data_IF_249078557240
#
_entry.id   IF_249078557240
#
_cell.length_a   1.000
_cell.length_b   1.000
_cell.length_c   1.000
_cell.angle_alpha   90.00
_cell.angle_beta   90.00
_cell.angle_gamma   90.00
#
_symmetry.space_group_name_H-M   'P 1'
#
loop_
_entity.id
_entity.type
_entity.pdbx_description
1 polymer ?
#
# COMPACT_ATOMS: atom_id res chain seq x y z
N UNK A 1 61.84 55.08 -18.63
CA UNK A 1 61.80 55.40 -17.24
C UNK A 1 61.88 53.76 -16.90
N UNK A 2 62.69 53.73 -15.80
CA UNK A 2 63.63 52.87 -14.60
C UNK A 2 63.22 51.49 -15.21
N UNK A 3 64.25 50.68 -14.96
CA UNK A 3 64.94 49.75 -14.34
C UNK A 3 64.29 48.75 -13.46
N UNK A 4 65.44 47.55 -14.04
CA UNK A 4 65.87 46.85 -13.17
C UNK A 4 64.96 45.85 -11.92
N UNK A 5 65.44 44.70 -11.20
CA UNK A 5 66.06 43.70 -11.84
C UNK A 5 66.39 42.69 -9.81
N UNK A 6 66.15 41.56 -10.20
CA UNK A 6 67.11 40.51 -9.34
C UNK A 6 66.85 40.73 -7.82
N UNK A 7 67.17 38.97 -7.16
CA UNK A 7 67.87 38.88 -6.29
C UNK A 7 66.79 38.41 -4.93
N UNK A 8 67.11 37.20 -5.10
CA UNK A 8 68.17 36.47 -4.34
C UNK A 8 67.69 36.06 -2.66
N UNK A 9 67.71 34.64 -2.24
CA UNK A 9 67.94 34.54 -0.72
C UNK A 9 68.64 34.73 0.30
N UNK A 10 68.40 34.35 1.98
CA UNK A 10 69.39 33.46 2.24
C UNK A 10 69.02 32.42 3.37
N UNK A 11 70.08 31.84 3.25
CA UNK A 11 69.99 29.80 4.27
C UNK A 11 70.36 30.59 5.85
N UNK A 12 70.44 30.05 6.49
CA UNK A 12 70.44 28.74 7.22
C UNK A 12 69.46 28.37 8.57
N UNK A 13 69.91 27.43 9.42
CA UNK A 13 71.02 26.27 10.14
C UNK A 13 70.56 25.10 10.49
N UNK A 14 71.42 24.39 10.08
CA UNK A 14 72.17 23.13 10.98
C UNK A 14 71.17 21.99 11.62
N UNK A 15 70.60 20.79 11.70
CA UNK A 15 72.01 19.56 11.90
C UNK A 15 71.31 18.86 13.48
N UNK A 16 71.05 17.53 13.26
CA UNK A 16 71.68 16.54 14.01
C UNK A 16 70.82 15.14 13.44
N UNK A 17 71.95 14.45 13.04
CA UNK A 17 71.70 13.36 12.81
C UNK A 17 71.63 12.00 13.42
N UNK A 18 71.15 11.11 13.71
CA UNK A 18 71.20 9.13 14.23
C UNK A 18 70.94 8.40 13.86
N UNK A 19 71.47 7.34 13.46
CA UNK A 19 71.04 6.03 13.93
C UNK A 19 69.62 5.47 12.88
N UNK A 20 69.76 4.45 11.98
CA UNK A 20 69.30 3.09 11.84
C UNK A 20 69.67 2.03 13.04
N UNK A 21 68.77 1.14 13.69
CA UNK A 21 69.09 -0.18 12.87
C UNK A 21 68.42 -0.35 13.03
N UNK A 22 68.36 -1.96 12.05
CA UNK A 22 67.98 -3.34 12.55
C UNK A 22 66.62 -3.92 12.27
N UNK A 23 66.29 -4.75 11.25
CA UNK A 23 65.43 -5.69 10.80
C UNK A 23 65.38 -6.44 12.32
N UNK A 24 64.04 -6.95 13.02
CA UNK A 24 63.61 -7.72 13.91
C UNK A 24 62.37 -8.63 13.20
N UNK A 25 62.77 -9.52 13.18
CA UNK A 25 61.69 -11.05 11.94
C UNK A 25 60.80 -11.43 12.90
N UNK A 26 58.90 -11.36 12.24
CA UNK A 26 58.50 -12.54 13.04
C UNK A 26 57.37 -12.56 13.66
N UNK A 27 56.51 -11.98 13.53
CA UNK A 27 55.53 -12.19 13.89
C UNK A 27 54.27 -12.37 12.95
N UNK A 28 53.44 -13.71 12.21
CA UNK A 28 52.53 -13.86 11.43
C UNK A 28 51.38 -12.84 11.95
N UNK A 29 51.19 -11.88 10.51
CA UNK A 29 50.07 -11.25 10.80
C UNK A 29 48.74 -12.03 10.94
N UNK A 30 48.54 -12.43 12.30
CA UNK A 30 46.74 -13.36 12.19
C UNK A 30 45.93 -13.52 11.00
N UNK A 31 45.77 -13.93 10.78
CA UNK A 31 44.48 -14.00 9.27
C UNK A 31 43.28 -12.89 10.34
N UNK A 32 43.28 -11.99 9.96
CA UNK A 32 41.81 -11.03 10.30
C UNK A 32 41.02 -12.04 9.48
N UNK A 33 40.20 -13.25 10.73
CA UNK A 33 38.82 -13.75 10.32
C UNK A 33 37.92 -12.65 9.71
N UNK A 34 37.79 -12.09 8.65
CA UNK A 34 36.89 -11.38 7.41
C UNK A 34 35.63 -11.89 8.00
N UNK A 35 34.79 -11.56 9.55
CA UNK A 35 33.74 -11.92 10.20
C UNK A 35 32.80 -11.64 8.83
N UNK A 36 31.97 -12.10 7.81
CA UNK A 36 31.29 -11.58 6.90
C UNK A 36 29.97 -11.25 7.78
N UNK A 37 29.67 -9.79 7.87
CA UNK A 37 28.51 -9.45 8.87
C UNK A 37 27.37 -10.02 8.36
N UNK A 38 26.90 -11.07 8.66
CA UNK A 38 25.63 -11.85 9.07
C UNK A 38 24.51 -11.19 8.59
N UNK A 39 23.46 -11.14 8.00
CA UNK A 39 22.33 -10.73 8.36
C UNK A 39 21.07 -11.70 7.91
N UNK A 40 20.00 -11.13 8.96
CA UNK A 40 18.65 -12.38 8.84
C UNK A 40 18.44 -12.10 6.88
N UNK A 41 17.59 -13.16 6.61
CA UNK A 41 17.58 -13.00 5.11
C UNK A 41 16.73 -11.85 4.63
N UNK A 42 15.22 -11.76 5.04
CA UNK A 42 14.72 -10.94 5.36
C UNK A 42 15.08 -9.40 5.04
N UNK A 43 16.33 -9.37 5.79
CA UNK A 43 16.74 -7.99 6.25
C UNK A 43 17.86 -7.72 5.01
N UNK A 44 18.48 -8.43 4.50
CA UNK A 44 19.48 -9.10 3.24
C UNK A 44 18.75 -8.35 2.13
N UNK A 45 17.42 -9.48 2.03
CA UNK A 45 16.34 -8.96 0.77
C UNK A 45 16.44 -7.21 0.57
N UNK A 46 16.00 -6.96 1.24
CA UNK A 46 15.54 -5.23 1.41
C UNK A 46 16.76 -4.02 1.39
N UNK A 47 17.75 -4.53 1.92
CA UNK A 47 18.73 -3.96 1.97
C UNK A 47 19.82 -4.29 0.11
N UNK A 48 19.37 -4.98 -0.82
CA UNK A 48 19.70 -5.45 -1.69
C UNK A 48 18.52 -5.19 -2.48
N UNK A 49 17.48 -4.12 -2.22
CA UNK A 49 16.64 -3.99 -3.51
C UNK A 49 15.99 -5.26 -4.15
N UNK A 50 16.03 -6.73 -3.27
CA UNK A 50 15.57 -7.69 -4.16
C UNK A 50 13.63 -8.04 -3.27
N UNK A 51 13.17 -6.85 -2.34
CA UNK A 51 12.33 -6.53 -1.73
C UNK A 51 12.01 -5.08 -1.00
N UNK A 52 10.61 -4.73 -1.88
CA UNK A 52 10.30 -3.30 -1.27
C UNK A 52 10.11 -3.17 0.24
N UNK A 53 10.11 -4.38 1.11
CA UNK A 53 9.75 -4.21 2.75
C UNK A 53 10.05 -5.40 3.29
N UNK A 54 10.28 -5.39 4.15
CA UNK A 54 10.19 -7.05 5.22
C UNK A 54 9.36 -7.90 5.00
N UNK A 55 8.17 -7.37 4.65
CA UNK A 55 7.04 -7.99 4.74
C UNK A 55 7.12 -8.98 3.35
N UNK A 56 6.78 -7.89 2.87
CA UNK A 56 7.65 -8.46 1.05
C UNK A 56 8.45 -9.41 0.66
N UNK A 57 9.46 -9.49 1.45
CA UNK A 57 10.18 -10.35 1.67
C UNK A 57 10.10 -11.64 2.46
N UNK A 58 9.30 -12.04 3.19
CA UNK A 58 9.00 -12.52 4.37
C UNK A 58 7.44 -13.48 3.01
N UNK A 59 6.92 -13.07 2.51
CA UNK A 59 6.52 -13.48 1.31
C UNK A 59 6.99 -14.09 0.12
N UNK A 60 7.71 -13.36 -0.13
CA UNK A 60 8.44 -14.28 -1.48
C UNK A 60 9.49 -15.32 -0.28
N UNK A 61 9.97 -15.61 0.81
CA UNK A 61 10.49 -16.91 1.26
C UNK A 61 9.60 -17.57 1.22
N UNK A 62 7.87 -17.07 2.35
CA UNK A 62 7.14 -18.52 2.61
C UNK A 62 6.80 -19.03 1.12
N UNK A 63 6.65 -18.42 -0.12
CA UNK A 63 6.24 -18.77 -1.43
C UNK A 63 7.41 -19.73 -1.83
N UNK A 64 8.47 -19.81 -1.28
CA UNK A 64 9.52 -20.60 -1.96
C UNK A 64 10.09 -19.80 -3.14
N UNK A 65 10.15 -18.58 -2.87
CA UNK A 65 11.18 -17.98 -4.27
C UNK A 65 12.47 -17.41 -4.14
N UNK A 66 12.96 -17.63 -2.87
CA UNK A 66 13.83 -16.84 -2.50
C UNK A 66 15.01 -18.42 -2.59
N UNK A 67 16.18 -18.15 -3.45
CA UNK A 67 17.13 -18.85 -3.14
C UNK A 67 18.35 -18.14 -2.40
N UNK A 68 19.46 -19.15 -1.75
CA UNK A 68 20.56 -18.35 -1.39
C UNK A 68 21.42 -19.64 -1.84
N UNK A 69 22.73 -19.34 -2.59
CA UNK A 69 23.92 -19.97 -3.14
C UNK A 69 22.89 -21.05 -4.16
N UNK A 70 21.83 -20.47 -4.67
CA UNK A 70 21.62 -21.99 -5.39
C UNK A 70 20.59 -22.49 -4.72
N UNK A 71 20.30 -22.93 -3.28
CA UNK A 71 19.39 -23.39 -2.61
C UNK A 71 18.08 -22.93 -1.98
N UNK A 72 16.86 -23.44 -2.50
CA UNK A 72 15.97 -22.73 -1.69
C UNK A 72 16.08 -22.36 -0.11
N UNK A 73 15.37 -21.42 0.04
CA UNK A 73 15.69 -20.43 1.57
C UNK A 73 14.02 -20.20 1.91
N UNK A 74 13.69 -21.06 2.96
CA UNK A 74 12.20 -20.86 3.36
C UNK A 74 12.06 -20.20 4.87
N UNK A 75 13.54 -20.06 5.04
CA UNK A 75 13.19 -19.31 6.64
C UNK A 75 13.65 -17.89 6.51
N UNK A 76 12.60 -17.07 6.93
CA UNK A 76 13.30 -15.50 6.90
C UNK A 76 14.51 -15.08 7.89
N UNK A 77 14.39 -15.66 8.70
CA UNK A 77 15.76 -15.57 10.27
C UNK A 77 16.87 -16.34 9.80
N UNK A 78 17.43 -16.77 8.61
CA UNK A 78 18.43 -17.56 7.95
C UNK A 78 18.97 -16.10 7.72
N UNK A 79 20.51 -16.17 8.30
CA UNK A 79 21.80 -15.69 8.34
C UNK A 79 22.33 -15.78 7.21
N UNK A 80 22.06 -14.58 6.31
CA UNK A 80 23.14 -14.72 5.18
C UNK A 80 24.51 -13.53 5.61
N UNK A 81 25.59 -14.12 4.41
CA UNK A 81 26.69 -13.23 4.61
C UNK A 81 26.34 -12.11 3.27
N UNK A 82 27.05 -11.15 3.23
CA UNK A 82 27.05 -10.21 2.42
C UNK A 82 27.41 -10.51 1.21
N UNK A 83 28.12 -11.03 0.80
CA UNK A 83 28.82 -12.27 -0.11
C UNK A 83 28.05 -13.72 -0.73
N UNK A 84 27.03 -14.16 -0.43
CA UNK A 84 25.90 -14.86 -0.66
C UNK A 84 24.65 -14.42 -1.50
N UNK A 85 25.20 -15.22 -2.86
CA UNK A 85 23.65 -15.44 -3.47
C UNK A 85 22.10 -15.26 -3.47
N UNK A 86 21.63 -14.29 -3.09
CA UNK A 86 20.30 -14.23 -3.12
C UNK A 86 19.45 -13.81 -4.15
N UNK A 87 18.71 -15.04 -5.12
CA UNK A 87 17.56 -14.45 -6.02
C UNK A 87 16.81 -14.70 -5.38
N UNK A 88 15.44 -14.02 -6.22
CA UNK A 88 14.24 -14.41 -6.10
C UNK A 88 13.60 -14.45 -7.52
N UNK A 89 12.93 -15.91 -7.82
CA UNK A 89 12.51 -16.36 -8.81
C UNK A 89 10.62 -15.82 -9.11
N UNK A 90 10.38 -16.34 -10.17
CA UNK A 90 9.28 -15.30 -10.86
C UNK A 90 8.88 -14.16 -10.81
N UNK A 91 7.98 -13.67 -11.67
CA UNK A 91 7.49 -12.30 -12.19
C UNK A 91 7.46 -11.44 -10.65
N UNK A 92 7.58 -9.95 -10.71
CA UNK A 92 7.23 -9.28 -9.82
C UNK A 92 5.97 -9.51 -9.32
N UNK A 93 5.71 -8.71 -8.01
CA UNK A 93 4.20 -8.92 -7.61
C UNK A 93 3.41 -8.27 -8.69
N UNK A 94 2.35 -8.78 -8.77
CA UNK A 94 1.54 -8.18 -10.12
C UNK A 94 0.97 -6.58 -9.83
N UNK A 95 0.53 -6.12 -7.77
CA UNK A 95 0.12 -5.01 -7.61
C UNK A 95 1.41 -4.47 -6.36
N UNK A 96 1.56 -3.33 -6.02
CA UNK A 96 2.55 -2.59 -5.15
C UNK A 96 1.87 -3.40 -3.81
N UNK A 97 1.09 -4.03 -3.59
CA UNK A 97 0.42 -4.23 -2.18
C UNK A 97 -0.71 -5.65 -2.42
N UNK A 98 -0.87 -6.42 -1.46
CA UNK A 98 -1.54 -7.65 -1.49
C UNK A 98 -3.39 -6.99 -1.61
N UNK A 99 -3.45 -5.54 -0.44
CA UNK A 99 -5.12 -5.52 -0.89
C UNK A 99 -5.22 -5.36 -2.46
N UNK A 100 -4.49 -4.99 -3.83
CA UNK A 100 -4.28 -5.17 -5.16
C UNK A 100 -5.69 -6.28 -5.47
N UNK A 101 -5.04 -7.73 -4.86
CA UNK A 101 -5.55 -9.14 -4.96
C UNK A 101 -7.16 -9.17 -4.25
N UNK A 102 -7.36 -8.32 -3.35
CA UNK A 102 -8.89 -8.11 -2.93
C UNK A 102 -9.58 -7.73 -3.64
N UNK A 103 -9.02 -6.12 -4.34
CA UNK A 103 -10.30 -5.61 -5.34
C UNK A 103 -10.44 -6.46 -6.95
N UNK A 104 -9.02 -6.87 -6.92
CA UNK A 104 -8.86 -7.63 -8.07
C UNK A 104 -10.55 -8.97 -8.20
N UNK A 105 -10.21 -9.73 -6.83
CA UNK A 105 -10.72 -10.68 -7.16
C UNK A 105 -12.83 -9.79 -6.77
N UNK A 106 -13.05 -9.05 -6.78
CA UNK A 106 -14.11 -8.29 -6.01
C UNK A 106 -14.68 -8.09 -7.50
N UNK A 107 -13.73 -7.38 -8.31
CA UNK A 107 -14.29 -7.14 -9.37
C UNK A 107 -14.35 -7.76 -10.68
N UNK A 108 -13.98 -9.13 -10.50
CA UNK A 108 -13.81 -10.11 -11.29
C UNK A 108 -15.42 -10.74 -11.00
N UNK A 109 -16.01 -11.05 -9.53
CA UNK A 109 -16.64 -11.34 -8.90
C UNK A 109 -18.20 -10.97 -9.39
N UNK A 110 -18.28 -9.36 -8.89
CA UNK A 110 -19.54 -9.14 -9.11
C UNK A 110 -18.80 -8.69 -10.65
N UNK A 111 -18.42 -8.93 -11.90
CA UNK A 111 -18.42 -8.56 -12.81
C UNK A 111 -18.30 -6.62 -13.71
N UNK A 112 -17.72 -6.11 -12.41
CA UNK A 112 -17.32 -4.49 -13.11
C UNK A 112 -16.56 -4.55 -13.63
N UNK A 113 -16.88 -3.38 -14.59
CA UNK A 113 -16.18 -3.34 -15.85
C UNK A 113 -15.12 -2.01 -15.48
N UNK A 114 -14.32 -1.63 -15.41
CA UNK A 114 -12.94 -0.30 -14.93
C UNK A 114 -12.74 0.28 -16.29
N UNK A 115 -12.93 -0.10 -17.58
CA UNK A 115 -11.62 0.13 -18.67
C UNK A 115 -12.70 1.73 -18.63
N UNK A 116 -11.64 2.83 -18.78
CA UNK A 116 -11.97 3.73 -19.30
C UNK A 116 -12.99 4.89 -18.04
N UNK A 117 -12.81 3.80 -17.19
CA UNK A 117 -14.04 4.64 -15.72
C UNK A 117 -13.04 5.58 -14.95
N UNK A 118 -13.41 7.00 -14.60
CA UNK A 118 -13.07 7.60 -13.73
C UNK A 118 -13.76 7.13 -12.03
N UNK A 119 -12.25 6.88 -11.27
CA UNK A 119 -12.18 6.31 -10.23
C UNK A 119 -11.50 7.12 -8.47
N UNK A 120 -11.97 6.46 -7.69
CA UNK A 120 -11.65 7.02 -6.26
C UNK A 120 -11.51 6.22 -5.06
N UNK A 121 -10.13 5.76 -4.97
CA UNK A 121 -9.71 4.99 -4.17
C UNK A 121 -9.64 5.24 -2.49
N UNK A 122 -10.39 5.29 -1.65
CA UNK A 122 -10.71 6.09 -0.35
C UNK A 122 -10.11 4.89 0.69
N UNK A 123 -9.27 5.15 1.11
CA UNK A 123 -7.88 4.54 2.06
C UNK A 123 -6.64 4.12 1.26
N UNK A 124 -5.90 4.35 -0.08
CA UNK A 124 -5.13 3.97 -1.02
C UNK A 124 -3.91 3.32 -0.29
N UNK A 125 -3.27 3.92 0.70
CA UNK A 125 -2.16 3.81 1.60
C UNK A 125 -1.03 3.23 0.83
N UNK A 126 -0.55 2.00 0.55
CA UNK A 126 0.26 1.77 -0.18
C UNK A 126 0.11 1.82 -1.72
N UNK A 127 -1.11 2.09 -2.24
CA UNK A 127 -1.61 2.02 -3.79
C UNK A 127 -2.36 0.55 -4.04
N UNK A 128 -2.20 -0.35 -3.28
CA UNK A 128 -2.73 -2.01 -4.20
C UNK A 128 -3.93 -1.44 -4.97
N UNK A 129 -5.27 -1.09 -4.36
CA UNK A 129 -6.18 -1.08 -5.11
C UNK A 129 -6.16 0.48 -6.38
N UNK A 130 -5.61 1.32 -6.36
CA UNK A 130 -5.26 2.36 -7.03
C UNK A 130 -4.38 1.52 -8.22
N UNK A 131 -3.39 1.15 -8.06
CA UNK A 131 -2.52 0.04 -9.13
C UNK A 131 -3.33 -1.20 -9.70
N UNK A 132 -4.42 -1.70 -9.23
CA UNK A 132 -5.57 -2.31 -9.57
C UNK A 132 -6.45 -1.99 -10.50
N UNK A 133 -7.09 -0.29 -10.12
CA UNK A 133 -7.77 0.06 -11.30
C UNK A 133 -7.22 0.60 -12.05
N UNK A 134 -5.87 0.88 -12.13
CA UNK A 134 -4.66 1.54 -13.35
C UNK A 134 -4.84 0.08 -14.26
N UNK A 135 -4.16 -0.81 -13.99
CA UNK A 135 -4.08 -2.24 -14.72
C UNK A 135 -5.45 -2.50 -15.12
N UNK A 136 -6.52 -2.14 -14.72
CA UNK A 136 -7.93 -2.54 -15.19
C UNK A 136 -8.07 -1.61 -16.14
N UNK A 137 -7.56 -0.50 -16.34
CA UNK A 137 -8.07 0.48 -17.44
C UNK A 137 -8.62 1.70 -16.90
N UNK A 138 -9.03 2.18 -15.76
CA UNK A 138 -9.17 3.09 -15.41
C UNK A 138 -8.56 4.25 -15.74
N UNK A 139 -9.29 5.33 -16.24
CA UNK A 139 -8.88 6.49 -17.09
C UNK A 139 -8.28 7.11 -15.79
N UNK A 140 -8.75 7.51 -15.23
CA UNK A 140 -8.03 8.37 -13.74
C UNK A 140 -8.44 7.73 -12.37
N UNK A 141 -7.71 8.08 -11.67
CA UNK A 141 -7.46 7.30 -9.99
C UNK A 141 -7.49 8.46 -9.00
N UNK A 142 -7.87 9.00 -8.40
CA UNK A 142 -8.18 9.85 -7.46
C UNK A 142 -8.05 8.88 -5.74
N UNK A 143 -6.31 8.83 -5.53
CA UNK A 143 -5.87 8.27 -3.94
C UNK A 143 -5.78 8.26 -2.74
N UNK A 144 -7.17 8.79 -2.50
CA UNK A 144 -7.25 9.08 -0.97
C UNK A 144 -6.22 8.71 0.20
N UNK A 145 -5.72 9.12 1.40
CA UNK A 145 -5.33 8.52 2.39
C UNK A 145 -4.55 9.68 3.57
N UNK A 146 -5.15 9.11 4.99
CA UNK A 146 -5.02 10.01 6.03
C UNK A 146 -3.29 10.14 6.10
N UNK A 147 -2.35 9.01 5.63
CA UNK A 147 -0.68 8.80 5.83
C UNK A 147 -0.19 9.85 5.21
N UNK A 148 1.17 10.16 5.27
CA UNK A 148 2.18 10.95 4.19
C UNK A 148 2.80 9.73 3.67
N UNK A 149 3.11 9.56 2.51
CA UNK A 149 3.88 9.46 1.45
C UNK A 149 3.86 8.20 1.33
N UNK A 150 2.66 7.48 1.83
CA UNK A 150 2.31 5.74 1.71
C UNK A 150 2.68 5.38 0.50
N UNK A 151 1.88 6.35 -0.67
CA UNK A 151 1.80 5.69 -2.03
C UNK A 151 3.02 5.14 -2.74
N UNK A 152 3.13 3.55 -3.38
CA UNK A 152 4.53 3.58 -3.79
C UNK A 152 4.62 4.08 -5.15
N UNK A 153 6.18 4.45 -5.04
CA UNK A 153 6.66 4.80 -6.06
C UNK A 153 6.49 4.97 -7.66
N UNK A 154 5.93 3.57 -7.99
CA UNK A 154 5.48 3.14 -9.35
C UNK A 154 3.99 3.78 -9.67
N UNK A 155 3.44 3.39 -8.38
CA UNK A 155 2.07 4.25 -8.37
C UNK A 155 1.80 5.88 -8.33
N UNK A 156 2.35 6.16 -7.65
CA UNK A 156 2.38 7.88 -7.44
C UNK A 156 3.04 8.77 -8.98
N UNK A 157 3.85 7.70 -9.54
CA UNK A 157 4.48 8.23 -10.89
C UNK A 157 3.54 8.03 -12.19
N UNK A 158 2.32 7.61 -11.58
CA UNK A 158 1.86 7.17 -13.20
C UNK A 158 0.74 8.44 -13.01
N UNK A 159 0.98 9.37 -14.31
CA UNK A 159 0.15 10.76 -14.70
C UNK A 159 -1.61 10.35 -14.73
N UNK A 160 -2.14 9.15 -15.10
CA UNK A 160 -3.46 8.77 -14.45
C UNK A 160 -3.73 8.62 -13.14
N UNK A 161 -2.75 8.99 -11.97
CA UNK A 161 -3.03 8.94 -10.51
C UNK A 161 -2.73 10.13 -9.96
N UNK A 162 -3.93 10.37 -9.03
CA UNK A 162 -3.80 12.09 -8.21
C UNK A 162 -4.03 11.64 -7.00
N UNK A 163 -2.63 11.84 -6.47
CA UNK A 163 -2.69 11.56 -5.17
C UNK A 163 -3.17 12.62 -3.86
N UNK A 164 -3.68 12.10 -2.84
CA UNK A 164 -4.53 13.34 -2.01
C UNK A 164 -3.99 12.56 -0.70
N UNK A 165 -2.89 12.73 0.35
CA UNK A 165 -2.41 12.50 1.17
C UNK A 165 -2.54 13.39 2.03
N UNK A 166 -2.65 12.88 3.45
CA UNK A 166 -2.89 13.80 4.53
C UNK A 166 -4.20 14.81 4.77
N UNK A 167 -4.72 13.83 3.97
CA UNK A 167 -6.39 13.77 3.44
C UNK A 167 -7.80 12.69 4.40
N UNK A 168 -8.08 13.10 5.06
CA UNK A 168 -9.49 12.06 5.90
C UNK A 168 -10.52 11.85 4.36
N UNK A 169 -10.96 10.81 4.34
CA UNK A 169 -12.08 10.91 3.11
C UNK A 169 -13.38 11.40 3.82
N UNK A 170 -13.66 11.80 4.70
CA UNK A 170 -14.89 12.34 5.54
C UNK A 170 -14.91 14.07 5.83
N UNK A 171 -13.70 14.29 4.90
CA UNK A 171 -13.16 15.88 4.43
C UNK A 171 -13.61 16.12 2.90
N UNK A 172 -12.90 15.17 2.32
CA UNK A 172 -13.43 14.86 0.95
C UNK A 172 -14.90 14.95 0.59
N UNK A 173 -15.43 16.06 0.12
CA UNK A 173 -16.33 16.14 -0.58
C UNK A 173 -16.63 16.79 -2.10
N UNK A 174 -17.34 16.55 -3.27
CA UNK A 174 -17.59 16.68 -4.33
C UNK A 174 -17.25 17.75 -5.02
N UNK A 175 -17.39 19.20 -4.41
CA UNK A 175 -16.82 20.36 -4.12
C UNK A 175 -15.06 20.50 -4.06
N UNK A 176 -14.52 19.22 -3.28
CA UNK A 176 -13.03 19.09 -3.30
C UNK A 176 -12.57 18.85 -4.88
N UNK A 177 -13.30 18.59 -5.60
CA UNK A 177 -13.01 18.26 -7.16
C UNK A 177 -12.99 19.09 -8.02
N UNK A 178 -14.25 20.36 -7.89
CA UNK A 178 -14.85 21.39 -8.49
C UNK A 178 -14.07 21.77 -9.78
N UNK A 179 -12.65 22.05 -9.64
CA UNK A 179 -11.55 22.85 -10.94
C UNK A 179 -11.35 21.57 -11.62
N UNK A 180 -11.87 20.32 -11.71
CA UNK A 180 -12.03 18.97 -12.31
C UNK A 180 -12.82 18.64 -13.07
N UNK A 181 -13.40 19.10 -13.88
CA UNK A 181 -14.24 18.81 -14.88
C UNK A 181 -14.80 17.39 -14.99
N UNK A 182 -13.94 16.68 -14.98
CA UNK A 182 -13.63 15.15 -14.77
C UNK A 182 -14.70 14.51 -13.92
N UNK A 183 -13.89 15.17 -12.87
CA UNK A 183 -14.33 14.89 -11.22
C UNK A 183 -15.53 15.65 -10.71
N UNK A 184 -15.92 16.59 -11.55
CA UNK A 184 -17.11 17.56 -10.71
C UNK A 184 -18.82 16.83 -10.89
N UNK A 185 -18.47 15.63 -11.52
CA UNK A 185 -19.96 15.10 -11.59
C UNK A 185 -20.04 13.85 -10.48
N UNK A 186 -18.70 13.82 -9.97
CA UNK A 186 -19.15 12.08 -8.95
C UNK A 186 -18.12 11.40 -10.04
N UNK A 187 -17.67 10.14 -9.42
CA UNK A 187 -16.90 9.05 -9.98
C UNK A 187 -17.54 7.66 -10.38
N UNK A 188 -17.31 7.14 -11.42
CA UNK A 188 -18.18 6.33 -11.78
C UNK A 188 -17.71 4.64 -10.77
N UNK A 189 -16.53 5.05 -10.08
CA UNK A 189 -16.55 4.37 -9.74
C UNK A 189 -15.42 4.52 -8.42
N UNK A 190 -16.34 3.69 -6.83
CA UNK A 190 -16.05 4.60 -5.50
C UNK A 190 -15.25 2.57 -4.89
N UNK A 191 -13.80 2.72 -4.59
CA UNK A 191 -13.80 1.76 -3.78
C UNK A 191 -12.65 2.07 -2.20
N UNK A 192 -12.69 1.03 -1.58
CA UNK A 192 -12.12 1.59 -0.36
C UNK A 192 -12.14 -0.01 0.61
N UNK A 193 -10.55 0.72 0.65
CA UNK A 193 -10.22 -0.81 2.10
C UNK A 193 -9.32 0.00 3.28
N UNK A 194 -10.66 0.64 3.78
CA UNK A 194 -10.38 1.02 5.08
C UNK A 194 -10.52 0.86 6.51
N UNK A 195 -9.55 1.25 7.28
CA UNK A 195 -9.21 0.63 8.98
C UNK A 195 -9.25 1.01 9.68
N UNK A 196 -9.44 1.07 11.11
CA UNK A 196 -9.73 1.53 12.15
C UNK A 196 -10.99 2.71 12.23
N UNK A 197 -11.68 2.54 11.30
CA UNK A 197 -13.42 3.26 10.57
C UNK A 197 -14.13 1.90 10.60
N UNK A 198 -15.42 2.18 11.00
CA UNK A 198 -16.56 1.12 9.95
C UNK A 198 -17.13 1.60 8.85
N UNK A 199 -16.69 0.84 7.65
CA UNK A 199 -17.30 1.13 6.51
C UNK A 199 -18.56 1.40 6.51
N UNK A 200 -19.46 0.71 7.40
CA UNK A 200 -20.61 1.11 7.67
C UNK A 200 -21.28 2.35 7.89
N UNK A 201 -20.63 2.78 8.60
CA UNK A 201 -20.73 4.91 9.31
C UNK A 201 -20.20 5.45 8.07
N UNK A 202 -19.51 5.40 7.02
CA UNK A 202 -19.24 6.08 5.63
C UNK A 202 -19.48 5.91 5.06
N UNK A 203 -20.62 4.87 4.37
CA UNK A 203 -21.49 4.80 3.33
C UNK A 203 -22.55 5.84 2.58
N UNK A 204 -23.06 6.69 3.89
CA UNK A 204 -23.61 8.16 3.36
C UNK A 204 -22.73 8.90 2.73
N UNK A 205 -21.76 9.31 3.18
CA UNK A 205 -20.60 9.97 3.09
C UNK A 205 -19.46 9.57 1.45
N UNK A 206 -19.39 8.34 1.11
CA UNK A 206 -19.04 7.95 0.03
C UNK A 206 -20.44 8.17 -0.96
N UNK A 207 -21.94 7.76 -0.44
CA UNK A 207 -22.55 7.61 -1.94
C UNK A 207 -22.37 8.77 -2.33
N UNK A 208 -22.70 10.23 -1.83
CA UNK A 208 -22.42 11.25 -2.43
C UNK A 208 -21.26 11.63 -3.28
N UNK A 209 -20.52 11.19 -3.33
CA UNK A 209 -18.85 11.02 -4.22
C UNK A 209 -19.04 10.16 -5.54
N UNK A 210 -20.18 9.11 -5.54
CA UNK A 210 -20.71 8.52 -6.68
C UNK A 210 -21.40 9.64 -7.53
N UNK A 211 -20.77 9.40 -8.96
CA UNK A 211 -21.80 9.53 -9.87
C UNK A 211 -22.93 8.59 -9.97
N UNK A 212 -24.52 9.34 -10.56
CA UNK A 212 -25.36 8.96 -11.07
C UNK A 212 -25.22 7.18 -11.69
N UNK A 213 -25.77 6.33 -11.56
CA UNK A 213 -25.29 4.79 -12.00
C UNK A 213 -24.07 4.18 -11.45
N UNK A 214 -22.93 4.58 -10.62
CA UNK A 214 -21.59 4.51 -10.42
C UNK A 214 -21.53 3.38 -9.22
N UNK A 215 -20.71 2.71 -9.80
CA UNK A 215 -20.35 1.14 -8.47
C UNK A 215 -19.76 1.75 -7.63
N UNK A 216 -19.52 1.47 -6.15
CA UNK A 216 -18.86 1.09 -5.16
C UNK A 216 -18.51 -0.09 -4.62
N UNK A 217 -17.05 -0.24 -4.25
CA UNK A 217 -16.54 -1.92 -3.93
C UNK A 217 -16.33 -1.11 -2.52
N UNK A 218 -16.24 -1.64 -1.33
CA UNK A 218 -15.90 -1.44 0.03
C UNK A 218 -15.45 -2.92 0.94
N UNK A 219 -14.59 -2.83 1.51
CA UNK A 219 -14.32 -4.38 2.46
C UNK A 219 -15.08 -3.71 3.74
N UNK A 220 -15.57 -5.11 4.32
CA UNK A 220 -16.67 -4.91 5.62
C UNK A 220 -15.74 -5.45 6.39
N UNK A 221 -15.02 -5.40 7.81
CA UNK A 221 -13.99 -6.04 8.44
C UNK A 221 -14.78 -5.51 9.87
N UNK A 222 -14.96 -7.58 10.35
CA UNK A 222 -15.80 -7.21 10.94
C UNK A 222 -15.21 -6.97 12.43
N UNK A 223 -14.00 -6.91 12.49
CA UNK A 223 -13.17 -6.04 13.51
C UNK A 223 -13.20 -4.72 14.07
N UNK A 224 -13.74 -4.11 12.93
CA UNK A 224 -13.97 -2.54 12.87
C UNK A 224 -15.34 -2.49 13.07
N UNK A 225 -16.54 -3.20 12.58
CA UNK A 225 -17.48 -3.29 12.70
C UNK A 225 -18.49 -3.89 13.96
N UNK A 226 -18.12 -4.66 14.58
CA UNK A 226 -18.19 -5.28 15.45
C UNK A 226 -17.96 -4.43 16.90
N UNK A 227 -19.04 -5.04 18.28
CA UNK A 227 -19.37 -4.03 19.12
C UNK A 227 -17.26 -4.47 20.38
N UNK A 228 -17.24 -3.48 21.13
CA UNK A 228 -15.69 -3.72 21.55
C UNK A 228 -15.79 -5.12 22.41
N UNK A 229 -16.88 -5.37 22.88
CA UNK A 229 -16.95 -6.57 23.72
C UNK A 229 -16.50 -7.88 23.03
N UNK A 230 -16.95 -8.12 21.75
CA UNK A 230 -16.39 -9.24 20.36
C UNK A 230 -15.18 -8.94 19.96
N UNK A 231 -14.90 -7.62 19.60
CA UNK A 231 -13.59 -7.73 19.04
C UNK A 231 -12.24 -8.16 20.90
N UNK A 232 -12.75 -7.43 21.60
CA UNK A 232 -11.29 -7.90 22.73
C UNK A 232 -11.78 -9.49 23.38
N UNK A 233 -12.98 -9.77 23.06
CA UNK A 233 -13.11 -11.70 23.52
C UNK A 233 -11.94 -12.30 22.94
N UNK A 234 -12.08 -11.72 21.05
CA UNK A 234 -11.14 -11.93 20.20
C UNK A 234 -9.58 -11.90 19.85
N UNK A 235 -9.58 -10.99 20.87
CA UNK A 235 -8.00 -10.28 20.75
C UNK A 235 -7.53 -9.36 19.53
N UNK A 236 -8.82 -8.73 19.22
CA UNK A 236 -8.92 -8.35 17.80
C UNK A 236 -9.07 -9.37 16.91
N UNK A 237 -9.19 -10.19 16.73
CA UNK A 237 -9.88 -11.56 15.27
C UNK A 237 -11.07 -11.96 15.73
N UNK A 238 -12.02 -11.69 14.70
CA UNK A 238 -13.45 -12.19 15.06
C UNK A 238 -13.71 -13.67 14.13
N UNK A 239 -13.61 -14.60 14.98
CA UNK A 239 -14.15 -15.90 14.67
C UNK A 239 -14.86 -16.58 14.57
N UNK A 240 -15.82 -15.27 15.11
CA UNK A 240 -18.03 -16.07 15.46
C UNK A 240 -18.34 -15.86 14.11
N UNK A 241 -19.15 -16.77 13.65
CA UNK A 241 -19.72 -16.57 11.90
C UNK A 241 -21.42 -16.03 12.46
N UNK A 242 -21.71 -15.75 13.71
CA UNK A 242 -22.88 -15.18 14.29
C UNK A 242 -22.62 -13.49 14.25
N UNK A 243 -21.41 -13.17 14.91
CA UNK A 243 -21.25 -11.95 14.73
C UNK A 243 -20.48 -11.09 13.02
N UNK A 244 -20.13 -12.43 12.29
CA UNK A 244 -20.40 -11.61 10.60
C UNK A 244 -21.13 -11.79 10.45
N UNK A 245 -22.67 -12.70 10.73
CA UNK A 245 -23.62 -12.35 10.24
C UNK A 245 -24.29 -11.17 10.33
N UNK A 246 -24.31 -10.80 11.61
CA UNK A 246 -24.54 -9.49 12.35
C UNK A 246 -24.55 -8.55 11.64
N UNK A 247 -23.00 -8.82 11.43
CA UNK A 247 -22.15 -7.51 10.87
C UNK A 247 -22.06 -7.09 9.14
N UNK A 248 -22.60 -8.24 8.97
CA UNK A 248 -23.22 -8.05 7.43
C UNK A 248 -25.10 -7.78 7.13
N UNK A 249 -25.45 -8.22 7.81
CA UNK A 249 -27.19 -7.33 8.25
C UNK A 249 -26.80 -6.08 8.67
N UNK A 250 -26.23 -5.25 9.53
CA UNK A 250 -26.57 -4.08 10.01
C UNK A 250 -25.61 -2.98 9.14
N UNK A 251 -24.87 -3.73 8.03
CA UNK A 251 -24.17 -3.00 6.52
C UNK A 251 -25.47 -2.77 5.34
N UNK A 252 -25.94 -3.81 5.19
CA UNK A 252 -27.11 -4.00 4.33
C UNK A 252 -28.81 -3.08 5.02
N UNK A 253 -28.59 -2.96 6.06
CA UNK A 253 -29.76 -2.30 6.66
C UNK A 253 -29.31 -1.12 6.51
N UNK A 254 -28.15 -0.03 6.83
CA UNK A 254 -27.59 1.41 6.88
C UNK A 254 -27.84 1.41 4.73
N UNK A 255 -26.83 0.45 4.03
CA UNK A 255 -26.57 0.41 3.03
C UNK A 255 -28.59 0.99 2.32
N UNK A 256 -29.17 0.79 2.73
CA UNK A 256 -30.59 0.40 2.33
C UNK A 256 -31.41 1.90 2.60
N UNK A 257 -30.96 2.42 4.14
CA UNK A 257 -30.98 3.63 5.00
C UNK A 257 -30.30 5.18 3.91
N UNK A 258 -29.51 4.79 3.62
CA UNK A 258 -28.44 5.50 2.41
C UNK A 258 -28.70 5.85 1.36
N UNK A 259 -29.85 5.16 1.20
CA UNK A 259 -30.53 4.91 -0.61
C UNK A 259 -29.15 3.90 -1.84
N UNK A 260 -28.93 3.30 -1.09
CA UNK A 260 -27.61 2.52 -1.61
C UNK A 260 -28.34 1.10 -1.88
N UNK A 261 -27.79 0.71 -3.17
CA UNK A 261 -28.48 -0.50 -3.31
C UNK A 261 -27.57 -1.45 -3.47
N UNK A 262 -27.38 -2.53 -2.29
CA UNK A 262 -26.60 -3.78 -1.94
C UNK A 262 -26.71 -4.88 -3.64
N UNK A 263 -25.78 -4.90 -4.70
CA UNK A 263 -25.93 -5.61 -5.70
C UNK A 263 -25.59 -7.04 -5.41
N UNK A 264 -24.16 -7.25 -4.64
CA UNK A 264 -23.88 -8.16 -4.31
C UNK A 264 -22.76 -8.31 -2.67
N UNK A 265 -22.65 -9.23 -2.22
CA UNK A 265 -21.09 -9.77 -1.11
C UNK A 265 -21.10 -10.96 -1.11
N UNK A 266 -19.66 -11.21 -1.22
CA UNK A 266 -18.42 -11.87 -1.79
C UNK A 266 -17.35 -11.84 -0.35
N UNK A 267 -16.57 -13.33 0.06
CA UNK A 267 -15.42 -13.05 0.65
C UNK A 267 -14.15 -12.74 -0.01
N UNK A 268 -13.76 -12.22 1.15
CA UNK A 268 -12.43 -11.69 0.37
C UNK A 268 -11.38 -12.84 0.15
N UNK A 269 -10.85 -12.49 -0.86
CA UNK A 269 -9.77 -14.04 -0.91
C UNK A 269 -8.50 -14.05 -0.16
N UNK A 270 -8.14 -12.83 0.63
CA UNK A 270 -7.36 -13.66 1.41
C UNK A 270 -8.13 -12.66 2.98
N UNK A 271 -6.82 -13.05 4.19
CA UNK A 271 -7.79 -12.70 5.51
C UNK A 271 -6.92 -11.69 5.72
N UNK A 272 -7.74 -10.48 6.35
CA UNK A 272 -7.00 -9.56 6.95
C UNK A 272 -5.90 -9.47 8.15
N UNK A 273 -5.61 -8.23 8.88
CA UNK A 273 -4.77 -8.05 9.76
C UNK A 273 -5.15 -9.28 10.96
N UNK A 274 -4.00 -10.00 11.35
CA UNK A 274 -4.26 -11.08 12.50
C UNK A 274 -4.84 -12.13 11.96
N UNK A 275 -4.99 -12.62 10.51
CA UNK A 275 -5.84 -13.57 10.41
C UNK A 275 -7.25 -13.50 9.96
N UNK A 276 -8.07 -11.94 10.16
CA UNK A 276 -9.55 -11.82 10.27
C UNK A 276 -9.71 -12.45 8.63
N UNK A 277 -11.07 -12.56 9.24
CA UNK A 277 -12.00 -13.21 7.49
C UNK A 277 -12.44 -11.72 7.22
N UNK A 278 -12.74 -11.06 6.18
CA UNK A 278 -13.12 -10.06 5.76
C UNK A 278 -13.69 -10.40 4.39
N UNK A 279 -15.18 -9.08 3.95
CA UNK A 279 -16.08 -9.29 3.18
C UNK A 279 -15.95 -7.70 2.02
N UNK A 280 -16.42 -8.28 0.92
CA UNK A 280 -16.27 -7.44 -0.17
C UNK A 280 -17.86 -7.27 -0.22
N UNK A 281 -18.02 -5.52 -0.33
CA UNK A 281 -19.53 -5.13 -0.49
C UNK A 281 -19.59 -5.03 -2.17
N UNK A 282 -20.71 -4.87 -3.03
CA UNK A 282 -20.78 -3.86 -4.33
C UNK A 282 -22.26 -3.27 -3.92
N UNK A 283 -22.08 -1.92 -4.23
CA UNK A 283 -23.19 -1.11 -3.99
C UNK A 283 -23.43 -0.75 -4.86
N UNK A 284 -24.48 0.06 -5.53
CA UNK A 284 -25.16 1.21 -6.47
C UNK A 284 -25.62 1.96 -6.24
N UNK A 285 -25.61 3.40 -6.20
CA UNK A 285 -26.63 4.36 -5.76
C UNK A 285 -28.01 3.62 -6.49
N UNK A 286 -29.17 3.77 -5.68
CA UNK A 286 -30.60 3.47 -6.23
C UNK A 286 -31.17 4.95 -6.56
N UNK A 287 -31.48 5.10 -7.73
CA UNK A 287 -32.19 5.83 -8.35
C UNK A 287 -33.38 6.04 -8.27
N UNK A 288 -34.39 5.24 -7.30
CA UNK A 288 -35.85 4.84 -7.15
C UNK A 288 -36.07 5.60 -6.49
N UNK A 289 -35.56 6.47 -5.48
CA UNK A 289 -36.06 7.36 -4.33
C UNK A 289 -35.93 8.74 -4.81
N UNK A 290 -35.72 9.33 -5.87
CA UNK A 290 -35.37 10.82 -6.62
C UNK A 290 -37.07 10.60 -7.80
N UNK A 291 -37.72 9.51 -7.59
CA UNK A 291 -38.49 9.38 -8.76
C UNK A 291 -39.96 9.16 -7.88
N UNK A 292 -40.20 9.28 -6.92
CA UNK A 292 -41.27 9.07 -5.80
C UNK A 292 -41.72 10.69 -5.34
N UNK A 293 -41.30 11.91 -5.35
CA UNK A 293 -41.50 13.02 -4.79
C UNK A 293 -41.64 14.03 -6.33
N UNK A 294 -41.59 13.75 -7.23
CA UNK A 294 -42.93 14.31 -8.34
C UNK A 294 -43.69 13.85 -8.30
N UNK A 295 -44.71 14.64 -7.12
CA UNK A 295 -46.21 14.42 -7.60
C UNK A 295 -46.51 15.22 -8.73
N UNK A 296 -47.20 14.52 -9.86
CA UNK A 296 -48.00 15.24 -11.11
C UNK A 296 -48.83 16.28 -10.44
N UNK A 297 -48.30 17.75 -10.59
CA UNK A 297 -49.58 19.21 -10.57
C UNK A 297 -50.54 18.68 -11.45
N UNK A 298 -52.13 18.72 -10.58
CA UNK A 298 -52.82 19.02 -11.20
C UNK A 298 -53.23 19.65 -12.01
N UNK A 299 -53.44 19.60 -13.03
CA UNK A 299 -54.38 21.11 -13.76
C UNK A 299 -55.75 20.86 -13.89
#
# INVERSE_FOLDING_TARGET
>A
MALQSWGVWPAAVYSMARRAPKYRTGLPLKDRKNTATRRRLDLAMVRRDLAPSRTQAREFIAAGRVTVNGAPAMKASRLVADGEPVVVAGPPAKFVSRAGRKLEHALDTFDITVTNRLALDAGASTGGFTDCLIQRGASHVYAIDVGTNQLHERVRALPTVTSLENCDIRSVSIDTFRDDPAAAGGFDLVVGDLSFISTRGLLEHLSTLLAPGGDMVVLIKPQFEAGRQEVSRGRGVITDRDVWVAVLHAFIDEATRVSLEVVDLALSPITGGKGNVEFLGHLRRSDILESVNETPEAT
#
